data_IF_252214685810
#
_entry.id   IF_252214685810
#
_cell.length_a   1.000
_cell.length_b   1.000
_cell.length_c   1.000
_cell.angle_alpha   90.00
_cell.angle_beta   90.00
_cell.angle_gamma   90.00
#
_symmetry.space_group_name_H-M   'P 1'
#
loop_
_entity.id
_entity.type
_entity.pdbx_description
1 polymer ?
#
# COMPACT_ATOMS: atom_id res chain seq x y z
N UNK A 1 -19.91 15.88 -8.89
CA UNK A 1 -21.19 15.95 -8.24
C UNK A 1 -21.67 16.73 -9.28
N UNK A 2 -23.38 16.07 -9.54
CA UNK A 2 -24.44 17.03 -10.40
C UNK A 2 -25.32 17.63 -9.61
N UNK A 3 -25.55 18.93 -9.73
CA UNK A 3 -26.59 19.61 -8.91
C UNK A 3 -27.36 20.04 -10.24
N UNK A 4 -28.86 19.26 -10.00
CA UNK A 4 -30.06 20.06 -10.68
C UNK A 4 -31.09 21.12 -10.27
N UNK A 5 -30.80 21.77 -11.09
CA UNK A 5 -31.98 22.86 -10.45
C UNK A 5 -33.16 23.11 -11.46
N UNK A 6 -34.49 23.99 -10.71
CA UNK A 6 -35.63 23.94 -11.71
C UNK A 6 -35.30 25.69 -11.63
N UNK A 7 -35.50 26.54 -13.12
CA UNK A 7 -35.43 27.47 -13.14
C UNK A 7 -36.82 28.41 -12.98
N UNK A 8 -37.91 27.84 -12.50
CA UNK A 8 -39.41 28.06 -12.08
C UNK A 8 -38.90 28.76 -10.25
N UNK A 9 -39.82 30.23 -10.26
CA UNK A 9 -39.50 31.48 -8.92
C UNK A 9 -40.31 30.39 -8.37
N UNK A 10 -40.98 29.44 -8.13
CA UNK A 10 -41.81 28.62 -7.22
C UNK A 10 -41.04 27.56 -6.52
N UNK A 11 -40.11 27.55 -7.35
CA UNK A 11 -39.25 26.22 -6.64
C UNK A 11 -37.69 26.71 -6.33
N UNK A 12 -37.83 28.26 -5.84
CA UNK A 12 -36.71 29.23 -5.55
C UNK A 12 -35.85 28.74 -3.75
N UNK A 13 -36.27 28.05 -3.10
CA UNK A 13 -36.11 28.03 -1.80
C UNK A 13 -35.34 26.24 -1.82
N UNK A 14 -35.88 25.38 -2.72
CA UNK A 14 -35.36 24.42 -2.91
C UNK A 14 -33.86 24.73 -3.52
N UNK A 15 -34.14 25.33 -4.47
CA UNK A 15 -32.73 25.54 -5.36
C UNK A 15 -31.67 26.05 -5.17
N UNK A 16 -31.89 27.03 -3.86
CA UNK A 16 -31.09 27.54 -2.92
C UNK A 16 -30.54 26.60 -2.11
N UNK A 17 -31.30 26.03 -1.66
CA UNK A 17 -31.15 24.70 -0.83
C UNK A 17 -30.10 23.96 -1.35
N UNK A 18 -30.59 23.63 -2.98
CA UNK A 18 -29.57 22.45 -3.48
C UNK A 18 -28.40 23.08 -3.64
N UNK A 19 -28.16 24.31 -4.31
CA UNK A 19 -27.22 25.55 -4.25
C UNK A 19 -25.88 25.59 -2.95
N UNK A 20 -26.28 25.51 -2.04
CA UNK A 20 -25.57 25.21 -1.11
C UNK A 20 -24.95 24.41 -0.58
N UNK A 21 -25.48 23.03 -0.31
CA UNK A 21 -25.23 21.85 -0.47
C UNK A 21 -23.85 21.50 -2.05
N UNK A 22 -24.41 21.90 -2.79
CA UNK A 22 -23.41 21.75 -3.90
C UNK A 22 -22.10 22.65 -3.64
N UNK A 23 -22.05 23.89 -3.14
CA UNK A 23 -21.41 24.82 -2.87
C UNK A 23 -20.41 24.29 -1.52
N UNK A 24 -20.95 23.29 -0.28
CA UNK A 24 -20.37 22.56 0.80
C UNK A 24 -19.87 21.64 0.29
N UNK A 25 -20.32 20.80 -0.89
CA UNK A 25 -19.60 19.43 -1.73
C UNK A 25 -18.46 19.81 -2.46
N UNK A 26 -18.15 20.37 -2.99
CA UNK A 26 -16.83 21.30 -3.75
C UNK A 26 -16.09 21.38 -2.96
N UNK A 27 -15.89 21.65 -1.13
CA UNK A 27 -14.87 22.31 -0.42
C UNK A 27 -14.52 20.40 0.28
N UNK A 28 -15.04 19.42 -0.08
CA UNK A 28 -14.91 18.08 0.31
C UNK A 28 -13.14 17.92 -0.37
N UNK A 29 -12.31 17.67 0.04
CA UNK A 29 -10.72 17.25 -0.45
C UNK A 29 -11.10 15.62 -0.65
N UNK A 30 -10.82 15.00 -2.05
CA UNK A 30 -10.75 13.85 -2.04
C UNK A 30 -9.14 13.16 -2.27
N UNK A 31 -8.44 12.34 -1.30
CA UNK A 31 -7.29 11.70 -1.59
C UNK A 31 -7.41 10.36 -2.91
N UNK A 32 -7.49 10.88 -3.39
CA UNK A 32 -7.75 9.34 -4.58
C UNK A 32 -6.68 8.67 -4.51
N UNK A 33 -6.47 7.02 -4.73
CA UNK A 33 -5.37 6.48 -4.78
C UNK A 33 -5.72 5.46 -5.55
N UNK A 34 -4.97 4.74 -6.50
CA UNK A 34 -4.88 3.81 -7.37
C UNK A 34 -5.31 2.52 -6.62
N UNK A 35 -6.21 1.46 -6.67
CA UNK A 35 -6.20 0.39 -6.09
C UNK A 35 -5.72 -0.43 -6.76
N UNK A 36 -4.85 -0.45 -6.15
CA UNK A 36 -4.14 -1.81 -6.97
C UNK A 36 -4.04 -3.08 -5.70
N UNK A 37 -4.18 -4.59 -6.91
CA UNK A 37 -4.53 -5.61 -5.92
C UNK A 37 -3.43 -5.62 -5.38
N UNK A 38 -3.53 -6.74 -4.04
CA UNK A 38 -2.68 -6.61 -3.57
C UNK A 38 -1.29 -7.61 -3.77
N UNK A 39 -1.80 -8.66 -5.09
CA UNK A 39 -0.52 -9.43 -5.77
C UNK A 39 0.44 -8.39 -6.80
N UNK A 40 -0.58 -7.53 -7.24
CA UNK A 40 0.46 -6.25 -8.32
C UNK A 40 1.21 -6.05 -7.52
N UNK A 41 0.94 -5.34 -6.22
CA UNK A 41 1.59 -4.67 -5.39
C UNK A 41 3.05 -5.10 -5.28
N UNK A 42 2.95 -6.45 -4.76
CA UNK A 42 3.55 -7.50 -4.10
C UNK A 42 4.63 -8.00 -5.70
N UNK A 43 4.17 -8.16 -6.47
CA UNK A 43 4.91 -8.82 -7.92
C UNK A 43 6.10 -7.06 -8.13
N UNK A 44 5.52 -5.65 -8.25
CA UNK A 44 6.24 -4.89 -8.35
C UNK A 44 7.51 -4.65 -6.99
N UNK A 45 6.76 -4.76 -6.06
CA UNK A 45 7.70 -4.51 -4.97
C UNK A 45 8.73 -5.62 -4.87
N UNK A 46 8.77 -6.81 -5.34
CA UNK A 46 9.40 -7.71 -5.30
C UNK A 46 10.28 -7.73 -6.69
N UNK A 47 10.14 -7.14 -7.76
CA UNK A 47 10.55 -7.03 -9.45
C UNK A 47 11.75 -5.61 -8.73
N UNK A 48 11.04 -4.48 -7.97
CA UNK A 48 12.31 -3.40 -7.29
C UNK A 48 13.05 -4.28 -6.55
N UNK A 49 12.76 -4.63 -5.67
CA UNK A 49 13.87 -5.52 -4.75
C UNK A 49 15.13 -6.17 -5.26
N UNK A 50 14.69 -7.26 -6.18
CA UNK A 50 15.60 -8.08 -7.44
C UNK A 50 15.87 -7.08 -8.30
N UNK A 51 15.81 -6.05 -8.54
CA UNK A 51 16.84 -5.21 -9.59
C UNK A 51 17.26 -4.49 -8.87
N UNK A 52 17.07 -3.87 -7.07
CA UNK A 52 18.12 -3.51 -7.03
C UNK A 52 18.95 -4.33 -5.81
N UNK A 53 19.08 -5.44 -5.46
CA UNK A 53 19.78 -6.68 -5.22
C UNK A 53 20.74 -6.69 -6.33
N UNK A 54 20.31 -7.28 -7.94
CA UNK A 54 21.24 -7.15 -8.92
C UNK A 54 22.11 -6.18 -8.81
N UNK A 55 21.64 -4.76 -9.18
CA UNK A 55 22.60 -3.79 -8.90
C UNK A 55 23.78 -3.29 -7.32
N UNK A 56 23.65 -3.95 -6.95
CA UNK A 56 24.31 -4.03 -5.64
C UNK A 56 25.28 -5.17 -6.16
N UNK A 57 24.73 -6.61 -6.70
CA UNK A 57 25.60 -7.47 -6.79
C UNK A 57 26.88 -7.18 -7.89
N UNK A 58 26.28 -6.23 -8.96
CA UNK A 58 27.16 -5.57 -10.46
C UNK A 58 28.02 -4.75 -9.66
N UNK A 59 27.87 -4.23 -8.67
CA UNK A 59 28.77 -3.14 -7.74
C UNK A 59 30.05 -3.65 -7.64
N UNK A 60 29.49 -4.73 -6.68
CA UNK A 60 30.04 -5.30 -5.59
C UNK A 60 31.17 -6.70 -6.19
N UNK A 61 30.50 -7.14 -7.12
CA UNK A 61 30.73 -8.66 -6.97
C UNK A 61 31.55 -8.41 -8.90
N UNK A 62 31.02 -7.18 -9.73
CA UNK A 62 31.21 -7.48 -11.26
C UNK A 62 30.91 -8.13 -12.05
N UNK A 63 29.66 -8.91 -11.23
CA UNK A 63 28.95 -9.89 -12.08
C UNK A 63 27.54 -8.96 -12.57
N UNK A 64 27.43 -8.97 -14.16
CA UNK A 64 26.12 -8.86 -14.97
C UNK A 64 25.35 -9.81 -14.59
N UNK A 65 24.21 -9.63 -14.48
CA UNK A 65 23.14 -10.26 -14.05
C UNK A 65 22.24 -10.36 -15.02
N UNK A 66 21.84 -10.65 -15.88
CA UNK A 66 20.53 -10.63 -17.47
C UNK A 66 19.32 -10.03 -16.43
N UNK A 67 18.20 -9.63 -17.22
CA UNK A 67 17.06 -8.87 -16.91
C UNK A 67 16.21 -10.17 -16.58
N UNK A 68 16.38 -11.07 -17.78
CA UNK A 68 15.34 -12.16 -17.29
C UNK A 68 15.78 -13.20 -16.45
N UNK A 69 15.14 -13.32 -15.77
CA UNK A 69 15.77 -14.37 -14.55
C UNK A 69 15.35 -15.82 -14.75
N UNK A 70 15.81 -16.40 -16.27
CA UNK A 70 16.28 -17.34 -16.50
C UNK A 70 17.95 -18.11 -16.76
N UNK A 71 18.26 -17.42 -15.90
CA UNK A 71 19.91 -17.97 -15.65
C UNK A 71 20.80 -17.19 -14.58
N UNK A 72 20.42 -17.80 -13.32
CA UNK A 72 21.57 -17.43 -12.21
C UNK A 72 22.77 -18.34 -12.48
N UNK A 73 24.18 -17.96 -12.88
CA UNK A 73 25.15 -18.63 -13.06
C UNK A 73 25.07 -19.63 -12.17
N UNK A 74 25.63 -20.90 -11.87
CA UNK A 74 25.90 -21.50 -10.93
C UNK A 74 27.29 -21.22 -10.22
N UNK A 75 27.40 -20.34 -9.45
CA UNK A 75 28.95 -19.96 -8.56
C UNK A 75 29.06 -20.93 -7.75
N UNK A 76 30.61 -21.78 -9.15
CA UNK A 76 31.72 -22.04 -8.53
C UNK A 76 32.38 -21.46 -7.40
N UNK A 77 32.76 -22.12 -6.08
CA UNK A 77 33.96 -21.59 -5.48
C UNK A 77 34.41 -20.89 -4.62
N UNK A 78 34.17 -21.26 -2.99
CA UNK A 78 34.94 -21.03 -2.36
C UNK A 78 34.67 -19.95 -1.20
N UNK A 79 34.17 -20.34 0.41
CA UNK A 79 34.43 -20.20 1.60
C UNK A 79 34.53 -18.77 1.48
N UNK A 80 33.54 -18.11 2.33
CA UNK A 80 34.04 -16.79 3.94
C UNK A 80 33.01 -17.09 4.51
N UNK A 81 33.00 -18.28 5.32
CA UNK A 81 32.73 -18.12 7.13
C UNK A 81 32.03 -16.60 7.08
N UNK A 82 30.97 -16.58 7.90
CA UNK A 82 30.45 -15.40 8.59
C UNK A 82 28.72 -15.08 8.57
N UNK A 83 28.12 -16.34 8.98
CA UNK A 83 26.73 -16.19 9.11
C UNK A 83 26.37 -15.53 10.29
N UNK A 84 26.39 -14.15 10.06
CA UNK A 84 25.45 -13.35 11.25
C UNK A 84 24.02 -13.40 11.21
N UNK A 85 23.94 -14.73 12.57
CA UNK A 85 22.38 -14.96 12.41
C UNK A 85 21.41 -13.45 12.85
N UNK A 86 21.12 -12.88 11.81
CA UNK A 86 19.96 -11.46 12.47
C UNK A 86 19.24 -11.99 13.14
N UNK A 87 18.84 -11.46 14.66
CA UNK A 87 17.58 -11.62 15.22
C UNK A 87 16.53 -11.12 14.97
N UNK A 88 14.72 -11.99 15.17
CA UNK A 88 13.97 -11.64 14.88
C UNK A 88 13.17 -10.53 15.87
N UNK A 89 12.76 -9.91 14.57
CA UNK A 89 11.83 -8.24 15.06
C UNK A 89 10.69 -8.61 14.52
N UNK A 90 10.16 -9.90 14.56
CA UNK A 90 8.77 -9.81 13.50
C UNK A 90 7.51 -10.47 14.79
N UNK A 91 8.16 -10.02 16.55
CA UNK A 91 6.83 -10.17 17.35
C UNK A 91 6.01 -9.23 17.71
N UNK A 92 6.80 -7.75 17.54
CA UNK A 92 6.17 -6.85 18.36
C UNK A 92 4.50 -6.00 17.85
N UNK A 93 4.47 -5.90 16.60
CA UNK A 93 3.23 -6.07 15.77
C UNK A 93 2.11 -6.98 15.68
N UNK A 94 2.33 -8.51 16.10
CA UNK A 94 1.47 -9.35 16.09
C UNK A 94 0.61 -9.43 17.43
N UNK A 95 1.56 -8.63 18.39
CA UNK A 95 1.22 -8.82 20.20
C UNK A 95 -0.24 -7.73 20.25
N UNK A 96 -0.01 -6.87 19.19
CA UNK A 96 -0.79 -5.44 19.38
C UNK A 96 -2.02 -5.70 18.45
N UNK A 97 -2.27 -6.49 17.58
CA UNK A 97 -3.10 -6.43 16.79
C UNK A 97 -3.81 -7.13 17.67
N UNK A 98 -3.40 -8.55 18.08
CA UNK A 98 -4.21 -9.29 18.73
C UNK A 98 -5.08 -8.65 19.99
N UNK A 99 -3.96 -7.51 20.78
CA UNK A 99 -4.99 -6.90 21.83
C UNK A 99 -6.45 -6.26 21.56
N UNK A 100 -6.44 -5.18 20.16
CA UNK A 100 -7.14 -4.93 19.79
C UNK A 100 -8.44 -5.69 19.72
N UNK A 101 -8.27 -6.51 19.07
CA UNK A 101 -9.37 -7.49 18.55
C UNK A 101 -9.89 -7.96 19.92
N UNK A 102 -9.30 -8.36 20.75
CA UNK A 102 -9.63 -9.02 22.38
C UNK A 102 -10.25 -7.69 22.90
N UNK A 103 -9.94 -6.62 22.50
CA UNK A 103 -10.70 -5.52 23.29
C UNK A 103 -12.27 -4.92 22.74
N UNK A 104 -12.07 -4.93 21.28
CA UNK A 104 -13.64 -5.17 20.67
C UNK A 104 -14.40 -6.15 20.61
N UNK A 105 -13.76 -6.89 20.84
CA UNK A 105 -14.90 -8.37 21.14
C UNK A 105 -15.33 -8.31 23.13
N UNK A 106 -14.37 -8.03 23.80
CA UNK A 106 -14.79 -7.37 25.27
C UNK A 106 -16.14 -6.55 25.70
N UNK A 107 -15.87 -5.46 24.18
CA UNK A 107 -17.18 -4.55 24.07
C UNK A 107 -17.95 -5.02 23.59
N UNK A 108 -18.44 -5.94 22.72
CA UNK A 108 -19.47 -6.14 22.01
C UNK A 108 -20.55 -7.41 22.95
N UNK A 109 -19.07 -8.26 24.00
CA UNK A 109 -19.64 -9.15 25.09
C UNK A 109 -20.68 -8.08 26.45
N UNK A 110 -20.55 -7.00 26.28
CA UNK A 110 -20.56 -6.14 27.64
C UNK A 110 -22.35 -5.06 26.88
N UNK A 111 -22.72 -4.93 26.23
CA UNK A 111 -24.25 -4.79 25.89
C UNK A 111 -24.57 -5.83 25.93
#
# INVERSE_FOLDING_TARGET
MIAAISPADINYEETLSTLRYADRAKAIVCKAVINEDANARLIRDLKEEIMKLKELLKHEAGIDLSPDGASIPFLSTTNTSKHHRLKSTSSQSSEDALERLKENQKLMDSL
#
